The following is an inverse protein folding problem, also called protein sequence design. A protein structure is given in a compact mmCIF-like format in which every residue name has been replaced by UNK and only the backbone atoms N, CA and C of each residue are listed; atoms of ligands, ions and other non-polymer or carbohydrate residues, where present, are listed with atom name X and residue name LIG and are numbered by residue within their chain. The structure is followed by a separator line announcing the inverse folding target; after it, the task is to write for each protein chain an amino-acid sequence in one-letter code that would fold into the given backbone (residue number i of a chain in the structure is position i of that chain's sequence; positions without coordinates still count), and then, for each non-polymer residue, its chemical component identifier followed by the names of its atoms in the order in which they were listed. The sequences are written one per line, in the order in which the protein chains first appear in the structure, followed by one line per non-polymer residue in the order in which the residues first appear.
data_IF_693125628411
#
_entry.id   IF_693125628411
#
_cell.length_a   1.000
_cell.length_b   1.000
_cell.length_c   1.000
_cell.angle_alpha   90.00
_cell.angle_beta   90.00
_cell.angle_gamma   90.00
#
_symmetry.space_group_name_H-M   'P 1'
#
loop_
_entity.id
_entity.type
_entity.pdbx_description
1 polymer ?
#
# COMPACT_ATOMS: atom_id res chain seq x y z
N UNK A 1 -1.26 0.54 -30.55
CA UNK A 1 -2.56 0.39 -29.87
C UNK A 1 -2.66 1.73 -28.54
N UNK A 2 -3.62 1.97 -28.53
CA UNK A 2 -3.67 3.14 -27.15
C UNK A 2 -4.35 1.88 -26.20
N UNK A 3 -4.02 2.62 -25.18
CA UNK A 3 -4.18 1.90 -23.59
C UNK A 3 -4.75 3.06 -23.04
N UNK A 4 -5.84 3.37 -22.03
CA UNK A 4 -6.44 4.44 -21.47
C UNK A 4 -5.71 4.38 -20.12
N UNK A 5 -4.80 4.63 -19.44
CA UNK A 5 -4.31 4.65 -17.77
C UNK A 5 -5.29 5.55 -16.79
N UNK A 6 -6.12 5.18 -16.14
CA UNK A 6 -7.04 5.49 -15.07
C UNK A 6 -6.28 5.96 -13.89
N UNK A 7 -5.83 6.99 -13.12
CA UNK A 7 -5.02 7.65 -12.32
C UNK A 7 -5.94 8.40 -11.23
N UNK A 8 -5.41 8.77 -9.39
CA UNK A 8 -5.67 9.66 -9.00
C UNK A 8 -5.18 11.13 -9.27
N UNK A 9 -5.35 12.25 -8.71
CA UNK A 9 -4.46 13.62 -8.98
C UNK A 9 -3.57 13.87 -7.81
N UNK A 10 -3.65 12.51 -7.19
CA UNK A 10 -1.88 12.91 -6.16
C UNK A 10 -0.84 12.71 -6.93
N UNK A 11 0.23 13.44 -6.58
CA UNK A 11 1.83 13.66 -6.67
C UNK A 11 2.11 11.41 -6.96
N UNK A 12 1.88 11.04 -5.71
CA UNK A 12 2.36 9.81 -5.37
C UNK A 12 1.25 8.77 -6.19
N UNK A 13 0.29 9.27 -6.96
CA UNK A 13 -0.52 8.14 -7.52
C UNK A 13 0.46 8.38 -9.38
N UNK A 14 0.27 9.53 -9.28
CA UNK A 14 0.93 9.87 -10.84
C UNK A 14 2.35 9.74 -11.53
N UNK A 15 3.21 9.24 -10.08
CA UNK A 15 4.71 8.86 -10.32
C UNK A 15 4.57 7.04 -10.52
N UNK A 16 3.20 6.85 -9.79
CA UNK A 16 3.21 5.43 -9.49
C UNK A 16 2.38 4.70 -10.93
N UNK A 17 1.30 5.83 -11.68
CA UNK A 17 1.42 5.70 -13.28
C UNK A 17 2.58 5.75 -14.17
N UNK A 18 2.98 6.82 -13.71
CA UNK A 18 4.44 6.52 -14.66
C UNK A 18 5.21 5.80 -14.59
N UNK A 19 5.64 5.21 -13.34
CA UNK A 19 6.64 4.06 -13.04
C UNK A 19 5.21 2.75 -13.86
N UNK A 20 4.32 2.63 -13.89
CA UNK A 20 3.31 1.83 -15.07
C UNK A 20 4.02 1.70 -16.02
N UNK A 21 3.85 2.87 -17.05
CA UNK A 21 3.64 3.53 -17.88
C UNK A 21 5.31 2.65 -18.74
N UNK A 22 5.80 3.49 -18.26
CA UNK A 22 7.32 2.90 -18.39
C UNK A 22 7.77 1.48 -18.46
N UNK A 23 7.15 1.07 -17.58
CA UNK A 23 7.11 -0.55 -17.72
C UNK A 23 6.43 -1.21 -18.43
N UNK A 24 5.14 -0.47 -19.33
CA UNK A 24 4.56 -1.32 -20.14
C UNK A 24 5.22 -0.96 -21.48
N UNK A 25 5.50 0.18 -21.67
CA UNK A 25 6.11 0.74 -22.70
C UNK A 25 7.70 -0.26 -23.02
N UNK A 26 8.19 -0.49 -22.17
CA UNK A 26 9.59 -1.18 -21.97
C UNK A 26 9.03 -2.82 -22.50
N UNK A 27 7.82 -3.25 -22.00
CA UNK A 27 7.73 -4.70 -22.72
C UNK A 27 6.71 -4.54 -23.90
N UNK A 28 5.89 -3.39 -24.06
CA UNK A 28 5.15 -3.57 -25.58
C UNK A 28 5.09 -2.37 -25.91
N UNK A 29 6.59 -1.97 -26.83
CA UNK A 29 6.62 -0.25 -27.41
C UNK A 29 6.04 -0.33 -28.90
N UNK A 30 4.57 -0.76 -28.87
CA UNK A 30 3.75 -0.58 -29.41
C UNK A 30 2.71 0.19 -29.36
N UNK A 31 2.45 0.31 -27.76
CA UNK A 31 1.87 0.86 -27.14
C UNK A 31 1.65 2.44 -26.75
N UNK A 32 0.40 2.81 -27.06
CA UNK A 32 0.48 4.52 -27.00
C UNK A 32 -0.34 4.98 -25.66
N UNK A 33 0.27 5.08 -24.57
CA UNK A 33 -0.52 5.21 -23.12
C UNK A 33 -0.80 6.46 -23.35
N UNK A 34 -2.67 6.42 -22.55
CA UNK A 34 -2.52 7.91 -22.62
C UNK A 34 -3.56 7.88 -20.74
N UNK A 35 -2.49 8.64 -20.04
CA UNK A 35 -3.31 9.33 -18.43
C UNK A 35 -4.19 9.53 -18.80
N UNK A 36 -5.47 9.53 -17.66
CA UNK A 36 -7.31 9.99 -17.64
C UNK A 36 -6.81 9.80 -16.06
N UNK A 37 -7.22 11.03 -15.64
CA UNK A 37 -7.50 11.91 -14.19
C UNK A 37 -8.81 11.59 -13.70
N UNK A 38 -8.78 10.41 -12.84
CA UNK A 38 -10.24 10.45 -12.53
C UNK A 38 -10.29 10.89 -10.74
N UNK A 39 -11.25 11.91 -10.94
CA UNK A 39 -11.61 12.32 -8.60
C UNK A 39 -12.39 10.97 -8.26
N UNK A 40 -11.92 10.95 -7.17
CA UNK A 40 -12.21 9.90 -6.30
C UNK A 40 -13.20 10.61 -4.98
N UNK A 41 -14.39 10.40 -4.27
CA UNK A 41 -14.84 10.56 -3.30
C UNK A 41 -14.06 11.15 -2.34
N UNK A 42 -13.04 10.25 -2.26
CA UNK A 42 -11.92 9.99 -1.37
C UNK A 42 -10.76 11.52 -1.12
N UNK A 43 -10.74 11.63 -2.48
CA UNK A 43 -9.81 12.82 -2.65
C UNK A 43 -10.73 14.47 -2.43
N UNK A 44 -11.84 14.56 -2.48
CA UNK A 44 -12.99 15.75 -2.46
C UNK A 44 -13.10 15.72 -0.85
N UNK A 45 -13.18 14.67 0.17
CA UNK A 45 -13.70 14.51 1.23
C UNK A 45 -12.71 14.79 2.50
N UNK A 46 -11.43 15.58 2.68
CA UNK A 46 -10.79 15.55 3.76
C UNK A 46 -10.82 15.66 5.46
N UNK A 47 -11.99 16.02 5.34
CA UNK A 47 -12.98 16.41 7.16
C UNK A 47 -13.41 15.19 7.61
N UNK A 48 -13.92 14.34 7.20
CA UNK A 48 -14.67 13.21 7.71
C UNK A 48 -13.44 12.13 8.19
N UNK A 49 -13.49 11.26 8.86
CA UNK A 49 -12.33 9.71 9.10
C UNK A 49 -13.55 8.70 8.12
N UNK A 50 -12.02 8.22 7.57
CA UNK A 50 -12.65 6.86 6.11
C UNK A 50 -12.80 5.96 6.68
N UNK A 51 -13.60 5.50 8.19
CA UNK A 51 -14.34 4.36 8.19
C UNK A 51 -15.80 5.39 7.77
N UNK A 52 -15.55 6.62 7.97
CA UNK A 52 -17.34 7.34 7.97
C UNK A 52 -17.92 7.33 7.03
N UNK A 53 -16.61 7.02 5.69
CA UNK A 53 -17.12 7.26 4.18
C UNK A 53 -16.72 6.21 3.48
N UNK A 54 -17.21 4.78 4.15
CA UNK A 54 -17.28 3.65 3.50
C UNK A 54 -15.99 2.86 3.26
N UNK A 55 -14.36 3.45 4.12
CA UNK A 55 -13.13 2.83 4.19
C UNK A 55 -12.62 3.11 2.90
N UNK A 56 -11.90 1.95 2.40
CA UNK A 56 -10.78 1.91 1.48
C UNK A 56 -11.00 2.03 0.14
N UNK A 57 -12.96 1.72 -0.06
CA UNK A 57 -13.27 1.97 -1.62
C UNK A 57 -14.06 2.86 -2.04
N UNK A 58 -13.57 3.88 -1.17
CA UNK A 58 -13.62 5.67 -1.38
C UNK A 58 -12.63 5.86 -2.31
N UNK A 59 -11.36 5.60 -2.56
CA UNK A 59 -10.59 6.02 -3.55
C UNK A 59 -10.30 5.24 -4.62
N UNK A 60 -11.29 4.41 -4.80
CA UNK A 60 -11.31 3.24 -5.99
C UNK A 60 -12.97 3.11 -6.75
N UNK A 61 -13.94 3.26 -6.52
CA UNK A 61 -14.97 2.89 -7.00
C UNK A 61 -15.11 3.23 -8.33
N UNK A 62 -14.82 5.02 -8.17
CA UNK A 62 -15.01 5.81 -9.48
C UNK A 62 -13.94 5.27 -10.07
N UNK A 63 -12.90 4.84 -9.93
CA UNK A 63 -11.90 3.56 -11.09
C UNK A 63 -12.70 2.54 -11.33
N UNK A 64 -12.99 2.00 -10.28
CA UNK A 64 -13.74 0.59 -11.16
C UNK A 64 -14.69 0.88 -12.04
N UNK A 65 -15.64 1.81 -11.69
CA UNK A 65 -16.49 2.12 -12.79
C UNK A 65 -16.58 2.70 -14.26
N UNK A 66 -15.42 3.59 -13.92
CA UNK A 66 -14.17 3.99 -15.35
C UNK A 66 -14.09 2.94 -16.50
N UNK A 67 -13.25 1.33 -15.41
CA UNK A 67 -13.37 0.37 -16.12
C UNK A 67 -14.16 -0.70 -16.77
N UNK A 68 -15.23 -0.83 -16.12
CA UNK A 68 -16.31 -0.90 -16.30
C UNK A 68 -17.15 -0.21 -17.27
N UNK A 69 -17.54 0.20 -17.30
CA UNK A 69 -18.20 1.37 -18.43
C UNK A 69 -16.92 1.36 -19.98
N UNK A 70 -15.36 0.80 -19.89
CA UNK A 70 -14.73 1.03 -20.79
C UNK A 70 -13.95 2.86 -21.00
N UNK A 71 -14.05 3.46 -20.29
CA UNK A 71 -14.02 4.64 -20.35
C UNK A 71 -12.08 4.60 -19.69
N UNK A 72 -12.07 4.09 -19.00
CA UNK A 72 -10.33 3.62 -19.05
C UNK A 72 -10.36 1.94 -19.26
N UNK A 73 -8.84 2.17 -19.82
CA UNK A 73 -8.71 0.38 -19.77
C UNK A 73 -7.90 -0.30 -18.29
N UNK A 74 -7.20 0.59 -17.55
CA UNK A 74 -6.26 0.05 -17.06
C UNK A 74 -6.80 1.20 -15.90
N UNK A 75 -6.54 0.99 -14.38
CA UNK A 75 -6.40 1.58 -13.00
C UNK A 75 -5.37 1.07 -12.51
N UNK A 76 -4.27 2.49 -12.06
CA UNK A 76 -2.91 2.35 -11.38
C UNK A 76 -3.34 2.35 -9.84
N UNK A 77 -2.85 1.55 -9.02
CA UNK A 77 -2.72 1.30 -7.51
C UNK A 77 -1.72 1.28 -6.77
N UNK A 78 -1.61 2.19 -5.39
CA UNK A 78 -1.30 1.41 -4.36
C UNK A 78 -2.09 0.35 -3.71
N UNK A 79 -0.79 -1.29 -4.07
CA UNK A 79 -1.82 -1.88 -3.76
C UNK A 79 -2.50 -2.35 -2.43
N UNK A 80 -1.77 -2.04 -1.17
CA UNK A 80 -2.54 -2.14 -0.04
C UNK A 80 -3.47 -1.06 0.27
N UNK A 81 -3.84 0.34 -0.44
CA UNK A 81 -5.42 0.47 -0.32
C UNK A 81 -6.56 -0.11 -1.24
N UNK A 82 -5.98 -0.80 -2.00
CA UNK A 82 -7.45 -1.94 -2.41
C UNK A 82 -8.06 -2.37 -1.43
N UNK A 83 -9.35 -2.21 -1.69
CA UNK A 83 -10.44 -2.94 -1.16
C UNK A 83 -10.55 -4.58 -1.43
N UNK A 84 -11.33 -5.79 -0.14
CA UNK A 84 -11.27 -6.32 0.45
C UNK A 84 -11.61 -7.38 -1.06
N UNK A 85 -12.60 -6.90 -1.44
CA UNK A 85 -13.45 -7.28 -2.88
C UNK A 85 -12.90 -6.17 -4.05
N UNK A 86 -12.88 -6.21 -5.12
CA UNK A 86 -13.24 -5.82 -6.18
C UNK A 86 -14.33 -5.55 -7.11
N UNK A 87 -15.03 -5.02 -7.61
CA UNK A 87 -15.96 -4.91 -8.81
C UNK A 87 -15.91 -6.41 -9.64
N UNK A 88 -17.61 -6.96 -10.18
CA UNK A 88 -17.53 -8.12 -10.35
C UNK A 88 -16.64 -7.92 -11.83
N UNK A 89 -16.25 -8.71 -12.56
CA UNK A 89 -15.58 -8.94 -13.91
C UNK A 89 -14.52 -7.99 -13.88
N UNK A 90 -13.55 -7.10 -12.44
CA UNK A 90 -12.57 -6.71 -12.83
C UNK A 90 -11.66 -7.74 -11.48
N UNK A 91 -10.13 -7.28 -11.88
CA UNK A 91 -9.25 -8.22 -11.32
C UNK A 91 -7.76 -7.01 -11.32
N UNK A 92 -6.74 -7.53 -10.11
CA UNK A 92 -5.43 -7.10 -10.23
C UNK A 92 -4.95 -8.59 -11.38
N UNK A 93 -4.62 -7.88 -12.87
CA UNK A 93 -4.30 -8.30 -13.67
C UNK A 93 -2.22 -8.37 -13.44
N UNK A 94 -1.78 -7.35 -13.03
CA UNK A 94 -0.05 -7.16 -13.22
C UNK A 94 -0.13 -6.71 -11.95
N UNK A 95 1.28 -6.01 -11.28
CA UNK A 95 1.66 -5.99 -10.47
C UNK A 95 3.41 -5.72 -10.56
N UNK A 96 3.93 -4.76 -10.17
CA UNK A 96 5.08 -4.10 -10.76
C UNK A 96 6.07 -4.98 -9.54
N UNK A 97 7.64 -4.64 -9.57
CA UNK A 97 8.64 -5.19 -9.04
C UNK A 97 8.16 -4.30 -7.51
N UNK A 98 8.45 -4.99 -6.44
CA UNK A 98 7.72 -4.48 -5.15
C UNK A 98 8.95 -3.62 -5.00
N UNK A 99 8.71 -2.53 -4.15
CA UNK A 99 9.75 -1.12 -3.87
C UNK A 99 9.54 -1.54 -2.14
N UNK A 100 10.39 -0.57 -1.27
CA UNK A 100 10.74 -0.85 0.08
C UNK A 100 9.14 -1.07 0.53
N UNK A 101 9.21 -2.69 1.09
CA UNK A 101 7.52 -2.39 1.92
C UNK A 101 8.12 -2.24 3.41
N UNK A 102 9.06 -1.57 4.09
CA UNK A 102 8.89 -1.26 5.44
C UNK A 102 8.19 -0.21 5.79
N UNK A 103 8.02 0.31 6.85
CA UNK A 103 7.36 1.71 7.01
C UNK A 103 8.58 2.71 8.25
N UNK A 104 8.75 3.96 7.93
CA UNK A 104 9.43 4.33 8.55
C UNK A 104 9.25 5.53 9.46
N UNK A 105 9.67 5.50 10.75
CA UNK A 105 9.76 6.69 11.40
C UNK A 105 10.45 8.12 10.64
N UNK A 106 9.79 9.03 10.38
CA UNK A 106 10.15 10.35 10.42
C UNK A 106 10.22 11.69 11.00
N UNK A 107 11.23 12.33 11.74
CA UNK A 107 11.42 13.00 12.46
C UNK A 107 12.27 14.15 11.95
N UNK A 108 12.07 15.65 12.76
CA UNK A 108 12.96 17.03 12.70
C UNK A 108 14.13 16.15 13.16
N UNK A 109 15.68 16.73 12.19
CA UNK A 109 16.80 16.86 12.38
C UNK A 109 16.85 17.90 14.09
N UNK A 110 16.60 16.76 15.36
CA UNK A 110 16.73 17.40 16.02
C UNK A 110 17.00 16.15 17.37
N UNK A 111 17.75 16.14 17.90
CA UNK A 111 18.27 14.95 19.32
C UNK A 111 16.30 14.55 19.86
N UNK A 112 15.67 13.81 19.36
CA UNK A 112 14.56 13.39 19.75
C UNK A 112 14.23 12.03 20.35
N UNK A 113 13.95 12.36 21.52
CA UNK A 113 13.84 11.28 22.60
C UNK A 113 12.47 10.82 22.34
N UNK A 114 12.13 9.43 21.25
CA UNK A 114 10.82 9.12 20.88
C UNK A 114 10.44 8.21 22.08
N UNK A 115 11.10 7.88 23.58
CA UNK A 115 10.17 7.21 24.15
C UNK A 115 9.56 8.21 25.53
N UNK A 116 9.05 8.98 25.01
CA UNK A 116 8.48 10.45 26.31
C UNK A 116 7.19 10.51 26.45
N UNK A 117 6.80 10.67 27.04
CA UNK A 117 5.36 11.12 27.12
C UNK A 117 4.77 12.17 26.68
N UNK A 118 5.60 13.48 26.42
CA UNK A 118 6.00 14.61 25.54
C UNK A 118 5.94 14.53 23.92
N UNK A 119 6.39 13.14 23.13
CA UNK A 119 7.29 12.62 22.33
C UNK A 119 5.71 12.07 21.54
N UNK A 120 5.38 13.60 20.64
CA UNK A 120 3.98 12.91 19.71
C UNK A 120 3.93 12.65 17.96
N UNK A 121 3.64 11.52 18.36
CA UNK A 121 3.70 10.90 16.65
C UNK A 121 2.30 10.89 15.65
N UNK A 122 2.51 11.09 14.61
CA UNK A 122 1.03 11.11 13.72
C UNK A 122 1.24 10.25 13.03
N UNK A 123 -0.07 9.56 13.37
CA UNK A 123 -0.66 8.14 12.27
C UNK A 123 -2.14 8.13 12.27
N UNK A 124 -2.46 8.06 11.60
CA UNK A 124 -3.94 7.53 11.03
C UNK A 124 -4.25 6.01 11.29
N UNK A 125 -3.02 5.27 10.93
CA UNK A 125 -3.43 3.53 11.04
C UNK A 125 -3.51 3.25 12.46
N UNK A 126 -4.29 2.51 12.78
CA UNK A 126 -4.56 1.69 13.81
C UNK A 126 -3.13 0.31 14.41
N UNK A 127 -2.71 -0.42 13.34
CA UNK A 127 -1.67 -1.07 12.83
C UNK A 127 -0.78 -0.48 13.38
N UNK A 128 0.10 0.76 12.34
CA UNK A 128 0.95 1.72 13.21
C UNK A 128 1.14 2.01 14.71
N UNK A 129 0.02 2.76 15.14
CA UNK A 129 -0.02 3.23 15.91
C UNK A 129 0.12 1.75 17.28
N UNK A 130 -0.65 0.55 16.97
CA UNK A 130 -0.29 -0.63 18.09
C UNK A 130 1.29 -0.94 17.99
N UNK A 131 1.64 -1.20 16.98
CA UNK A 131 2.83 -1.55 16.58
C UNK A 131 4.06 -0.38 17.34
N UNK A 132 3.99 0.70 17.38
CA UNK A 132 4.29 2.39 18.01
C UNK A 132 4.58 1.98 19.36
N UNK A 133 3.42 1.68 20.08
CA UNK A 133 3.01 1.75 21.09
C UNK A 133 3.73 0.63 21.68
N UNK A 134 3.99 -0.42 20.83
CA UNK A 134 4.46 -1.83 21.44
C UNK A 134 6.02 -1.45 21.80
N UNK A 135 6.57 -0.51 20.68
CA UNK A 135 7.95 -0.45 20.42
C UNK A 135 8.65 0.46 21.86
N UNK A 136 7.36 1.42 21.66
CA UNK A 136 7.64 2.94 22.13
C UNK A 136 6.38 3.01 23.17
N UNK A 137 6.09 2.26 24.87
CA UNK A 137 5.17 2.59 25.42
C UNK A 137 4.96 4.34 25.91
N UNK A 138 5.65 5.06 25.83
CA UNK A 138 5.32 6.36 26.76
C UNK A 138 4.97 7.14 25.07
N UNK A 139 5.10 6.90 24.07
CA UNK A 139 5.07 8.10 22.80
C UNK A 139 3.70 7.85 22.52
N UNK A 140 3.10 9.53 22.40
CA UNK A 140 1.72 10.06 22.35
C UNK A 140 1.45 9.70 21.14
N UNK A 141 -0.13 9.57 20.29
CA UNK A 141 -0.36 9.01 19.32
C UNK A 141 -1.27 9.76 18.48
N UNK A 142 -1.06 11.04 17.37
CA UNK A 142 -1.92 11.91 17.34
C UNK A 142 -2.62 11.59 15.93
N UNK A 143 -3.42 11.52 15.47
CA UNK A 143 -4.26 11.64 14.18
C UNK A 143 -3.64 11.96 13.08
N UNK A 144 -3.15 12.05 11.78
CA UNK A 144 -2.34 12.84 11.10
C UNK A 144 -3.67 12.20 9.59
N UNK A 145 -3.80 12.61 9.16
CA UNK A 145 -4.21 13.18 7.42
C UNK A 145 -3.69 13.67 6.44
N UNK A 146 -3.74 13.83 5.05
CA UNK A 146 -3.15 14.12 4.30
C UNK A 146 -2.65 13.62 3.15
N UNK A 147 -1.76 13.92 1.92
CA UNK A 147 -0.73 12.80 1.07
C UNK A 147 0.37 13.19 1.73
N UNK A 148 1.79 12.48 1.48
CA UNK A 148 3.20 12.45 1.80
C UNK A 148 3.51 13.85 2.12
N UNK A 149 3.23 14.87 0.93
CA UNK A 149 4.13 16.22 1.34
C UNK A 149 3.02 16.96 2.28
N UNK A 150 1.39 17.00 2.61
CA UNK A 150 0.59 17.45 3.05
C UNK A 150 1.24 17.10 4.87
N UNK A 151 1.31 15.79 5.39
CA UNK A 151 2.58 15.53 6.04
C UNK A 151 3.14 15.35 6.55
N UNK A 152 4.58 15.75 4.99
CA UNK A 152 5.64 16.21 5.74
C UNK A 152 5.40 17.51 6.41
N UNK A 153 5.06 17.98 5.64
CA UNK A 153 4.50 19.80 6.11
C UNK A 153 4.21 20.27 7.38
N UNK A 154 3.31 19.29 7.85
CA UNK A 154 2.55 19.40 9.45
C UNK A 154 3.90 19.06 10.57
N UNK A 155 4.71 17.97 9.93
CA UNK A 155 5.96 17.82 11.20
C UNK A 155 7.06 18.51 10.42
N UNK A 156 7.35 19.46 9.65
CA UNK A 156 8.08 20.30 9.51
C UNK A 156 7.82 21.87 10.40
N UNK A 157 6.16 22.09 10.38
CA UNK A 157 5.50 22.73 11.60
C UNK A 157 6.08 22.88 12.67
N UNK A 158 6.35 21.81 13.25
CA UNK A 158 6.29 21.46 14.80
C UNK A 158 4.76 21.06 14.99
N UNK A 159 4.00 20.65 14.02
CA UNK A 159 2.50 19.93 14.69
C UNK A 159 2.57 18.48 15.60
N UNK A 160 3.77 17.75 15.09
CA UNK A 160 4.31 16.67 15.61
C UNK A 160 5.69 16.43 15.53
N UNK A 161 6.27 15.55 16.43
CA UNK A 161 7.51 15.32 16.90
C UNK A 161 8.26 14.45 15.93
N UNK A 162 7.55 13.35 15.30
CA UNK A 162 7.16 12.39 14.24
C UNK A 162 6.48 12.14 13.67
N UNK A 163 6.13 11.32 12.15
CA UNK A 163 5.29 10.78 11.81
C UNK A 163 5.50 9.43 11.04
N UNK A 164 4.82 8.80 10.94
CA UNK A 164 4.89 7.06 9.83
C UNK A 164 4.72 7.10 8.64
N UNK A 165 5.54 7.26 7.93
CA UNK A 165 4.96 6.78 6.17
C UNK A 165 5.88 5.48 5.99
N UNK A 166 5.21 5.32 4.80
CA UNK A 166 5.86 4.19 3.79
C UNK A 166 7.31 4.30 2.90
N UNK A 167 7.81 3.37 3.15
CA UNK A 167 9.05 4.17 2.50
C UNK A 167 9.14 4.25 1.44
N UNK A 168 8.46 3.43 0.73
CA UNK A 168 7.87 3.34 -1.02
C UNK A 168 7.24 4.28 -1.50
N UNK A 169 6.58 4.99 -0.82
CA UNK A 169 6.10 6.54 -0.98
C UNK A 169 7.11 7.66 -1.05
N UNK A 170 8.20 7.39 -0.12
CA UNK A 170 9.17 8.76 0.14
C UNK A 170 10.53 8.21 -1.27
N UNK A 171 10.73 7.10 -1.55
CA UNK A 171 11.72 7.14 -2.44
C UNK A 171 10.67 7.30 -3.30
N UNK A 172 9.60 6.94 -3.97
CA UNK A 172 8.80 7.16 -5.23
C UNK A 172 8.54 8.57 -5.41
N UNK A 173 9.27 9.79 -4.60
CA UNK A 173 8.34 10.85 -4.60
C UNK A 173 9.99 11.70 -4.37
N UNK A 174 11.21 10.70 -4.33
CA UNK A 174 12.43 11.46 -4.03
C UNK A 174 12.55 12.04 -2.64
N UNK A 175 11.54 12.14 -1.61
CA UNK A 175 11.74 12.12 -0.45
C UNK A 175 12.07 11.58 1.13
N UNK A 176 12.82 10.58 0.61
CA UNK A 176 13.82 9.39 1.14
C UNK A 176 14.73 9.97 2.19
N UNK A 177 15.19 10.68 1.89
CA UNK A 177 16.65 11.81 1.88
C UNK A 177 16.32 13.23 1.93
N UNK A 178 16.65 14.11 3.30
CA UNK A 178 16.59 15.44 3.28
C UNK A 178 17.54 15.78 4.12
N UNK A 179 17.90 17.09 4.38
CA UNK A 179 18.29 18.20 5.34
C UNK A 179 17.87 18.15 6.60
N UNK A 180 16.62 18.35 5.90
CA UNK A 180 15.75 18.99 7.16
C UNK A 180 14.45 17.93 8.34
N UNK A 181 14.59 16.92 7.65
CA UNK A 181 14.17 15.56 8.75
C UNK A 181 15.23 14.02 8.50
N UNK A 182 15.29 12.96 9.37
CA UNK A 182 15.78 12.39 9.36
C UNK A 182 14.79 11.20 9.01
N UNK A 183 14.96 9.94 8.37
CA UNK A 183 14.62 8.74 7.73
C UNK A 183 14.42 7.66 8.74
N UNK A 184 13.95 6.77 9.21
CA UNK A 184 14.59 5.59 10.37
C UNK A 184 13.49 4.46 9.79
N UNK A 185 13.83 3.41 8.89
CA UNK A 185 13.39 2.63 9.02
C UNK A 185 13.15 1.48 9.63
N UNK A 186 11.69 0.85 10.11
CA UNK A 186 11.69 -0.25 11.45
C UNK A 186 11.79 -1.10 10.29
N UNK A 187 12.36 -2.22 11.08
CA UNK A 187 12.37 -3.42 11.02
C UNK A 187 11.38 -4.40 11.05
N UNK A 188 11.43 -5.16 9.99
CA UNK A 188 10.06 -6.52 9.59
C UNK A 188 9.13 -6.89 10.48
N UNK A 189 10.62 -7.38 11.60
CA UNK A 189 10.23 -8.65 12.24
C UNK A 189 9.68 -8.01 13.84
N UNK A 190 9.53 -6.70 13.72
CA UNK A 190 9.30 -5.68 14.64
C UNK A 190 7.83 -4.87 14.72
N UNK A 191 7.80 -4.60 13.26
CA UNK A 191 6.77 -3.74 12.84
C UNK A 191 6.25 -3.97 11.20
N UNK A 192 5.84 -5.08 11.58
CA UNK A 192 5.17 -5.82 10.75
C UNK A 192 4.03 -4.45 9.05
N UNK A 193 4.34 -4.47 7.98
CA UNK A 193 4.02 -3.69 6.90
C UNK A 193 2.70 -4.09 7.14
N UNK A 194 1.66 -3.14 6.51
CA UNK A 194 0.36 -3.09 5.88
C UNK A 194 0.23 -4.19 4.65
N UNK A 195 -0.53 -5.54 4.79
CA UNK A 195 -0.51 -5.96 3.45
C UNK A 195 -0.45 -5.62 1.59
N UNK A 196 0.69 -5.85 1.00
CA UNK A 196 0.95 -5.25 -0.34
C UNK A 196 1.64 -3.89 0.19
N UNK A 197 1.95 -3.44 1.30
CA UNK A 197 2.94 -2.29 0.84
C UNK A 197 3.74 -2.51 0.38
N UNK A 198 4.24 -1.46 -1.02
CA UNK A 198 5.27 -1.27 -1.33
C UNK A 198 4.75 -1.78 -2.92
N UNK A 199 3.91 -2.38 -3.37
CA UNK A 199 3.18 -3.01 -4.81
C UNK A 199 2.48 -1.82 -5.15
N UNK A 200 2.86 -1.99 -6.21
CA UNK A 200 1.66 -1.06 -7.68
C UNK A 200 1.27 -2.05 -8.23
N UNK A 201 -0.45 -1.98 -8.10
CA UNK A 201 -1.04 -2.67 -8.96
C UNK A 201 -1.83 -2.37 -9.86
N UNK A 202 -1.50 -3.04 -11.20
CA UNK A 202 -2.88 -2.56 -12.01
C UNK A 202 -3.94 -3.54 -12.52
N UNK A 203 -5.39 -2.81 -12.52
CA UNK A 203 -6.18 -2.84 -12.43
C UNK A 203 -6.64 -2.98 -13.38
N UNK A 204 -8.07 -4.03 -14.46
CA UNK A 204 -8.30 -4.27 -15.72
C UNK A 204 -9.74 -4.92 -15.73
N UNK A 205 -10.15 -5.12 -16.92
CA UNK A 205 -10.96 -6.49 -16.72
C UNK A 205 -10.48 -7.51 -17.01
N UNK A 206 -11.10 -8.57 -16.13
CA UNK A 206 -10.63 -9.96 -16.18
C UNK A 206 -10.23 -10.63 -17.51
N UNK A 207 -11.21 -9.96 -18.64
CA UNK A 207 -11.17 -10.39 -19.74
C UNK A 207 -11.05 -9.77 -20.82
N UNK A 208 -10.00 -10.29 -22.17
CA UNK A 208 -9.99 -9.31 -23.37
C UNK A 208 -8.98 -9.46 -23.27
N UNK A 209 -8.45 -8.34 -24.70
CA UNK A 209 -6.98 -8.01 -25.14
C UNK A 209 -6.00 -7.20 -24.00
N UNK A 210 -6.57 -6.51 -23.19
CA UNK A 210 -5.87 -5.89 -22.11
C UNK A 210 -5.23 -6.61 -21.20
N UNK A 211 -6.15 -7.41 -21.07
CA UNK A 211 -6.34 -8.06 -19.70
C UNK A 211 -4.49 -9.42 -19.65
N UNK A 212 -4.57 -10.09 -21.26
CA UNK A 212 -3.76 -11.01 -21.84
C UNK A 212 -2.33 -10.16 -22.13
N UNK A 213 -2.20 -8.70 -22.43
CA UNK A 213 -1.25 -7.93 -22.42
C UNK A 213 -0.33 -7.61 -21.56
N UNK A 214 -1.24 -7.11 -20.41
CA UNK A 214 -0.81 -6.88 -19.12
C UNK A 214 0.07 -7.73 -18.30
N UNK A 215 0.03 -9.09 -18.56
CA UNK A 215 0.37 -10.42 -18.51
C UNK A 215 1.81 -10.04 -18.59
N UNK A 216 2.37 -9.64 -19.67
CA UNK A 216 3.92 -9.17 -19.90
C UNK A 216 4.44 -8.03 -19.05
N UNK A 217 4.13 -7.30 -18.53
CA UNK A 217 4.33 -6.55 -17.71
C UNK A 217 4.05 -6.64 -16.26
N UNK A 218 3.43 -8.08 -16.14
CA UNK A 218 3.36 -8.37 -14.60
C UNK A 218 4.75 -8.85 -13.98
N UNK A 219 5.10 -8.83 -12.41
CA UNK A 219 6.47 -9.56 -11.99
C UNK A 219 5.39 -10.26 -11.05
N UNK A 220 6.06 -11.38 -11.67
CA UNK A 220 5.50 -12.74 -10.81
C UNK A 220 5.85 -13.24 -9.98
N UNK A 221 7.19 -12.71 -9.06
CA UNK A 221 7.42 -12.83 -7.86
C UNK A 221 6.84 -12.48 -6.99
N UNK A 222 6.74 -10.96 -7.38
CA UNK A 222 5.78 -9.93 -6.59
C UNK A 222 4.05 -9.85 -6.31
N UNK A 223 3.61 -11.10 -7.40
CA UNK A 223 2.53 -11.27 -7.76
C UNK A 223 2.09 -12.23 -6.47
N UNK A 224 2.95 -13.36 -6.47
CA UNK A 224 3.28 -14.43 -5.62
C UNK A 224 2.51 -13.56 -4.06
N UNK A 225 3.64 -12.94 -4.33
CA UNK A 225 4.02 -12.33 -2.93
C UNK A 225 2.35 -11.19 -2.00
N UNK A 226 1.81 -10.56 -3.06
CA UNK A 226 0.99 -10.07 -3.12
C UNK A 226 -0.04 -11.07 -3.20
N UNK A 227 -0.59 -12.18 -4.06
CA UNK A 227 -1.45 -13.05 -3.54
C UNK A 227 -1.65 -13.41 -1.93
N UNK A 228 -0.68 -13.90 -1.29
CA UNK A 228 -0.23 -14.27 -0.05
C UNK A 228 -0.88 -13.48 0.69
N UNK A 229 0.01 -12.33 0.72
CA UNK A 229 -0.34 -11.27 1.64
C UNK A 229 -2.15 -10.66 1.43
N UNK A 230 -2.13 -10.28 0.64
CA UNK A 230 -3.86 -10.65 0.22
C UNK A 230 -5.17 -11.28 1.01
N UNK A 231 -4.62 -12.85 0.73
CA UNK A 231 -5.40 -13.54 1.69
C UNK A 231 -5.83 -13.52 3.19
N UNK A 232 -4.87 -12.87 3.38
CA UNK A 232 -4.94 -12.31 5.31
C UNK A 232 -5.93 -11.65 5.67
N UNK A 233 -6.52 -10.36 4.68
CA UNK A 233 -7.18 -9.86 5.58
C UNK A 233 -8.83 -10.28 4.48
N UNK A 234 -8.27 -11.09 3.97
CA UNK A 234 -9.43 -11.49 3.03
C UNK A 234 -10.23 -12.52 4.10
N UNK A 235 -9.53 -13.22 4.29
CA UNK A 235 -9.77 -14.36 5.19
C UNK A 235 -10.28 -13.89 6.85
N UNK A 236 -9.59 -12.93 7.42
CA UNK A 236 -9.93 -12.25 8.50
C UNK A 236 -11.30 -11.10 7.99
N UNK A 237 -11.91 -10.81 7.32
CA UNK A 237 -12.78 -10.11 6.91
C UNK A 237 -12.21 -8.67 7.52
N UNK A 238 -11.76 -8.64 7.48
CA UNK A 238 -10.66 -7.50 8.21
C UNK A 238 -11.08 -6.26 7.70
N UNK A 239 -12.13 -4.80 8.48
CA UNK A 239 -12.34 -3.97 8.11
C UNK A 239 -11.11 -2.51 7.91
N UNK A 240 -10.99 -1.96 7.50
CA UNK A 240 -9.74 -0.15 7.72
C UNK A 240 -9.87 -0.10 8.98
N UNK A 241 -10.32 -0.58 10.47
CA UNK A 241 -10.34 0.16 10.99
C UNK A 241 -9.29 -1.25 11.96
N UNK A 242 -9.30 -2.66 11.32
CA UNK A 242 -8.35 -3.63 11.88
C UNK A 242 -6.98 -3.36 11.92
N UNK A 243 -5.74 -3.74 12.64
CA UNK A 243 -5.10 -3.39 12.54
C UNK A 243 -3.83 -4.58 11.66
N UNK A 244 -4.25 -5.41 10.84
CA UNK A 244 -3.65 -6.57 10.53
C UNK A 244 -2.55 -6.04 9.51
N UNK A 245 -1.49 -6.78 9.51
CA UNK A 245 -0.47 -6.58 9.34
C UNK A 245 0.49 -8.18 8.49
N UNK A 246 0.80 -7.65 7.25
CA UNK A 246 0.81 -9.05 6.81
C UNK A 246 2.56 -8.49 5.68
N UNK A 247 3.10 -9.71 5.51
CA UNK A 247 4.18 -9.75 4.31
C UNK A 247 5.18 -10.81 3.66
N UNK A 248 5.19 -11.41 3.07
CA UNK A 248 5.35 -12.30 2.18
C UNK A 248 6.74 -12.08 1.41
N UNK A 249 7.61 -12.61 1.46
CA UNK A 249 8.90 -12.94 0.77
C UNK A 249 8.72 -13.95 -0.31
N UNK A 250 9.20 -14.17 -1.82
CA UNK A 250 9.47 -15.21 -2.24
C UNK A 250 10.94 -15.19 -2.37
N UNK A 251 11.75 -16.30 -2.10
CA UNK A 251 13.03 -16.85 -2.55
C UNK A 251 13.08 -17.87 -3.12
N UNK A 252 13.65 -18.12 -4.72
CA UNK A 252 13.38 -19.55 -5.49
C UNK A 252 12.29 -19.80 -5.42
N UNK A 253 12.01 -21.30 -4.94
CA UNK A 253 10.41 -21.40 -5.16
C UNK A 253 9.96 -21.90 -3.71
N UNK A 254 10.30 -21.01 -2.92
CA UNK A 254 9.87 -20.93 -1.62
C UNK A 254 8.78 -19.61 -1.27
N UNK A 255 8.09 -18.96 -0.83
CA UNK A 255 7.52 -18.40 0.24
C UNK A 255 7.19 -18.33 1.63
N UNK A 256 8.07 -17.00 2.44
CA UNK A 256 7.83 -17.36 3.89
C UNK A 256 6.38 -16.22 3.62
N UNK A 257 5.60 -16.13 4.68
CA UNK A 257 4.57 -15.89 4.83
C UNK A 257 4.76 -14.88 6.68
N UNK A 258 5.13 -13.83 6.80
CA UNK A 258 4.32 -13.12 8.31
C UNK A 258 2.89 -12.68 8.40
N UNK A 259 2.40 -13.06 9.51
CA UNK A 259 0.82 -11.90 9.39
C UNK A 259 0.54 -11.71 10.74
N UNK A 260 -0.25 -10.87 11.40
CA UNK A 260 -0.73 -10.60 12.48
C UNK A 260 -2.39 -10.08 12.44
N UNK A 261 -3.04 -9.91 13.08
CA UNK A 261 -4.51 -9.79 13.08
C UNK A 261 -4.51 -8.66 13.90
N UNK A 262 -3.55 -8.35 15.39
CA UNK A 262 -4.17 -7.81 16.44
C UNK A 262 -2.81 -6.71 17.00
N UNK A 263 -1.69 -7.06 15.87
CA UNK A 263 -0.13 -6.97 16.24
C UNK A 263 0.32 -7.32 17.53
N UNK A 264 -0.75 -8.08 18.70
CA UNK A 264 0.18 -8.90 19.42
C UNK A 264 0.89 -9.73 19.52
N UNK A 265 0.72 -10.58 18.41
CA UNK A 265 1.49 -12.20 18.29
C UNK A 265 1.58 -11.78 16.32
N UNK A 266 2.89 -12.04 16.09
CA UNK A 266 3.45 -12.25 14.81
C UNK A 266 3.78 -13.74 14.27
N UNK A 267 2.75 -14.02 13.59
CA UNK A 267 3.11 -15.95 13.03
C UNK A 267 3.96 -15.78 12.01
N UNK A 268 4.65 -16.91 11.89
CA UNK A 268 5.35 -17.06 10.14
C UNK A 268 5.57 -18.39 9.87
N UNK A 269 5.14 -18.59 8.62
CA UNK A 269 5.37 -19.79 7.84
C UNK A 269 5.79 -19.84 6.55
N UNK A 270 6.20 -21.30 5.81
CA UNK A 270 6.74 -21.31 4.84
C UNK A 270 6.04 -22.36 3.96
N UNK A 271 6.10 -21.83 2.91
CA UNK A 271 5.83 -23.35 2.13
C UNK A 271 6.69 -22.61 0.37
N UNK A 272 6.01 -23.96 -0.48
CA UNK A 272 6.34 -23.48 -2.13
C UNK A 272 5.28 -22.63 -2.02
N UNK A 273 6.07 -22.09 -3.29
CA UNK A 273 5.32 -20.57 -3.62
C UNK A 273 3.90 -21.29 -4.63
N UNK A 274 3.76 -22.10 -5.02
CA UNK A 274 2.36 -23.13 -5.46
C UNK A 274 0.66 -23.01 -3.94
N UNK A 275 1.80 -23.11 -3.15
CA UNK A 275 0.72 -23.57 -1.84
C UNK A 275 0.92 -22.00 -1.04
N UNK A 276 0.81 -20.91 -1.51
CA UNK A 276 0.89 -19.81 -0.92
C UNK A 276 -0.61 -19.45 -0.62
N UNK A 277 -1.48 -19.60 -0.56
CA UNK A 277 -3.18 -19.42 -0.54
C UNK A 277 -3.24 -20.14 0.87
N UNK A 278 -2.64 -21.76 0.85
CA UNK A 278 -3.40 -22.46 1.81
C UNK A 278 -2.18 -22.23 3.32
N UNK A 279 -1.17 -21.91 2.83
CA UNK A 279 0.22 -20.84 3.92
C UNK A 279 -0.69 -20.43 4.50
N UNK A 280 -1.58 -19.24 3.81
CA UNK A 280 -2.28 -17.84 3.99
C UNK A 280 -2.88 -18.40 5.44
N UNK A 281 -3.97 -19.42 4.48
CA UNK A 281 -5.29 -19.83 5.42
C UNK A 281 -4.86 -20.70 7.26
N UNK A 282 -3.59 -21.47 6.64
CA UNK A 282 -2.80 -21.73 7.96
C UNK A 282 -2.49 -21.26 8.87
N UNK A 283 -2.09 -20.11 8.76
CA UNK A 283 -1.61 -19.11 9.33
C UNK A 283 -2.74 -18.25 10.05
N UNK A 284 -3.86 -17.75 9.26
CA UNK A 284 -5.37 -17.50 9.87
C UNK A 284 -5.86 -18.02 10.59
N UNK A 285 -6.25 -19.34 10.70
CA UNK A 285 -6.75 -20.27 11.68
C UNK A 285 -6.08 -20.36 13.01
N UNK A 286 -4.69 -19.63 13.13
CA UNK A 286 -3.56 -20.02 14.29
C UNK A 286 -3.28 -17.93 14.90
N UNK A 287 -4.43 -17.33 13.95
CA UNK A 287 -4.20 -15.77 14.45
C UNK A 287 -5.57 -15.49 15.12
#
# INVERSE_FOLDING_TARGET
MKIKIGTRKSKLALVQTEMFIEKLVEKIPNVQPQIVHISTTGDKVLNKPLAALGGKGVFIAELEQALLNGEIDVAVHSAKDLPLGLADGLGITAVLERGDYRDVLVTRNNDCIINSDSFFVGTGSMRRARLLKKLYPNVQIKNIRGNVDTRLNKLLKGEYDGIILAAAGLKRLNLFTSQSYTVTPFDCDSFLPAPCQGIIAAESRKQGEIAQLLKEVNHLKTMYEFEAERQIPLLLNADCAMPVGAFAQVQESKISLYATADCNKILKGSANVEDRLALAEGLVKKL
#
